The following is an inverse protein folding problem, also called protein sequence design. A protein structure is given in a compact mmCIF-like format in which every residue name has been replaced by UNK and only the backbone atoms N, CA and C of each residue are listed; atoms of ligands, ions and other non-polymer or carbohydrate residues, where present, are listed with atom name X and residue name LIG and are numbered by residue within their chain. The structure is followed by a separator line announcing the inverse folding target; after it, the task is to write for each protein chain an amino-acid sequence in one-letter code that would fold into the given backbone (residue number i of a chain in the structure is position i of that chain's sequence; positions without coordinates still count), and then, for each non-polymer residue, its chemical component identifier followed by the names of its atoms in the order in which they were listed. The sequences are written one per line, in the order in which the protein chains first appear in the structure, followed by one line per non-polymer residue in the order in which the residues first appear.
data_IF_538394672499
#
_entry.id   IF_538394672499
#
_cell.length_a   1.000
_cell.length_b   1.000
_cell.length_c   1.000
_cell.angle_alpha   90.00
_cell.angle_beta   90.00
_cell.angle_gamma   90.00
#
_symmetry.space_group_name_H-M   'P 1'
#
loop_
_entity.id
_entity.type
_entity.pdbx_description
1 polymer ?
#
# COMPACT_ATOMS: atom_id res chain seq x y z
N UNK A 1 -55.87 -47.45 -12.83
CA UNK A 1 -55.73 -46.20 -12.22
C UNK A 1 -54.28 -45.79 -12.22
N UNK A 2 -53.86 -44.91 -12.80
CA UNK A 2 -52.45 -44.82 -12.56
C UNK A 2 -52.64 -43.29 -11.61
N UNK A 3 -51.43 -43.39 -10.50
CA UNK A 3 -51.80 -42.66 -9.46
C UNK A 3 -50.27 -41.53 -10.22
N UNK A 4 -50.69 -40.07 -10.35
CA UNK A 4 -50.21 -38.93 -10.97
C UNK A 4 -48.79 -38.72 -9.90
N UNK A 5 -47.45 -38.81 -11.06
CA UNK A 5 -46.46 -37.67 -9.93
C UNK A 5 -46.57 -36.44 -9.38
N UNK A 6 -45.66 -36.55 -8.62
CA UNK A 6 -45.10 -35.79 -8.17
C UNK A 6 -43.53 -35.65 -7.48
N UNK A 7 -42.90 -35.97 -8.46
CA UNK A 7 -41.51 -35.66 -7.86
C UNK A 7 -41.07 -34.17 -8.16
N UNK A 8 -41.21 -33.65 -6.37
CA UNK A 8 -40.52 -32.64 -5.98
C UNK A 8 -38.49 -32.56 -5.99
N UNK A 9 -38.47 -32.14 -7.38
CA UNK A 9 -37.05 -31.73 -7.64
C UNK A 9 -37.06 -30.47 -7.15
N UNK A 10 -36.63 -30.00 -6.42
CA UNK A 10 -36.36 -28.68 -5.67
C UNK A 10 -34.54 -28.87 -6.19
N UNK A 11 -34.34 -28.30 -6.78
CA UNK A 11 -32.90 -28.42 -7.09
C UNK A 11 -32.12 -27.33 -5.71
N UNK A 12 -30.85 -28.21 -5.27
CA UNK A 12 -29.93 -27.44 -4.28
C UNK A 12 -29.61 -25.98 -4.79
N UNK A 13 -29.83 -25.16 -4.81
CA UNK A 13 -29.27 -23.52 -5.22
C UNK A 13 -28.53 -23.06 -3.85
N UNK A 14 -27.27 -23.88 -3.06
CA UNK A 14 -26.75 -23.59 -2.36
C UNK A 14 -25.94 -22.12 -2.84
N UNK A 15 -26.24 -20.88 -2.69
CA UNK A 15 -25.89 -20.24 -3.23
C UNK A 15 -24.41 -19.98 -1.94
N UNK A 16 -23.09 -20.39 -2.96
CA UNK A 16 -22.13 -19.83 -2.64
C UNK A 16 -21.62 -18.09 -3.06
N UNK A 17 -22.30 -17.60 -2.47
CA UNK A 17 -22.29 -16.02 -2.98
C UNK A 17 -21.29 -15.90 -2.36
N UNK A 18 -20.34 -15.45 -3.21
CA UNK A 18 -18.50 -15.01 -3.64
C UNK A 18 -18.60 -14.33 -1.77
N UNK A 19 -17.78 -15.26 -0.75
CA UNK A 19 -16.86 -14.54 0.09
C UNK A 19 -15.47 -14.76 -1.00
N UNK A 20 -15.15 -14.03 -2.23
CA UNK A 20 -14.47 -13.37 -1.95
C UNK A 20 -14.08 -12.28 -0.03
N UNK A 21 -13.94 -13.49 0.79
CA UNK A 21 -12.48 -12.82 1.25
C UNK A 21 -11.38 -12.55 0.55
N UNK A 22 -11.11 -11.55 0.39
CA UNK A 22 -10.00 -10.85 0.40
C UNK A 22 -9.10 -11.52 0.95
N UNK A 23 -8.04 -12.28 0.27
CA UNK A 23 -6.72 -12.83 1.12
C UNK A 23 -6.16 -11.37 0.93
N UNK A 24 -6.67 -10.50 2.16
CA UNK A 24 -6.06 -8.94 2.43
C UNK A 24 -5.15 -9.93 3.23
N UNK A 25 -3.82 -9.93 2.42
CA UNK A 25 -2.29 -10.39 2.99
C UNK A 25 -2.40 -9.74 4.75
N UNK A 26 -2.18 -10.40 5.79
CA UNK A 26 -1.56 -10.09 7.10
C UNK A 26 -0.92 -8.73 7.41
N UNK A 27 -0.81 -7.70 6.48
CA UNK A 27 -0.06 -6.67 6.38
C UNK A 27 -0.45 -5.42 5.76
N UNK A 28 -1.95 -4.86 5.80
CA UNK A 28 -2.51 -3.93 5.17
C UNK A 28 -3.11 -3.38 3.93
N UNK A 29 -3.22 -3.14 3.26
CA UNK A 29 -3.32 -2.71 2.01
C UNK A 29 -3.22 -1.09 1.52
N UNK A 30 -3.42 -0.66 0.07
CA UNK A 30 -2.55 -0.15 -0.88
C UNK A 30 -3.49 1.03 -0.52
N UNK A 31 -5.03 1.17 0.00
CA UNK A 31 -5.05 2.42 0.42
C UNK A 31 -5.16 2.84 1.96
N UNK A 32 -4.98 1.76 2.51
CA UNK A 32 -4.28 2.12 3.87
C UNK A 32 -3.18 2.70 4.10
N UNK A 33 -2.27 2.15 3.07
CA UNK A 33 -0.70 2.87 3.06
C UNK A 33 -0.95 4.35 2.35
N UNK A 34 -1.54 4.62 1.37
CA UNK A 34 -2.03 5.80 0.22
C UNK A 34 -2.42 6.91 1.83
N UNK A 35 -3.35 6.39 2.37
CA UNK A 35 -4.26 7.32 3.63
C UNK A 35 -3.12 7.87 4.32
N UNK A 36 -2.46 6.49 4.58
CA UNK A 36 -1.20 7.08 5.53
C UNK A 36 -0.22 7.98 5.64
N UNK A 37 0.03 7.88 4.09
CA UNK A 37 1.33 8.64 3.43
C UNK A 37 0.44 10.28 3.29
N UNK A 38 -0.95 10.34 2.68
CA UNK A 38 -1.49 11.67 3.07
C UNK A 38 -1.70 12.32 4.25
N UNK A 39 -2.19 11.23 5.90
CA UNK A 39 -2.37 11.95 6.83
C UNK A 39 -0.96 12.55 7.44
N UNK A 40 0.17 11.99 6.96
CA UNK A 40 1.59 12.62 7.13
C UNK A 40 2.21 13.41 6.68
N UNK A 41 1.37 14.66 5.46
CA UNK A 41 1.34 15.57 4.80
C UNK A 41 1.87 15.46 3.07
N UNK A 42 2.02 14.31 2.39
CA UNK A 42 2.57 14.13 1.35
C UNK A 42 1.03 14.17 0.10
N UNK A 43 0.92 14.89 -0.54
CA UNK A 43 -0.16 15.29 -1.57
C UNK A 43 -0.37 13.96 -2.40
N UNK A 44 -1.25 13.02 -1.97
CA UNK A 44 -1.54 12.26 -2.85
C UNK A 44 -1.77 11.88 -4.07
N UNK A 45 -1.47 12.60 -4.70
CA UNK A 45 -1.57 12.84 -6.59
C UNK A 45 -0.75 12.45 -7.40
N UNK A 46 0.98 12.58 -6.57
CA UNK A 46 1.74 12.19 -7.10
C UNK A 46 2.60 10.71 -6.57
N UNK A 47 1.92 9.70 -5.63
CA UNK A 47 2.43 8.40 -4.86
C UNK A 47 2.31 7.48 -5.69
N UNK A 48 3.18 6.61 -6.34
CA UNK A 48 3.35 4.97 -7.06
C UNK A 48 3.46 4.43 -6.23
N UNK A 49 2.59 3.35 -5.36
CA UNK A 49 2.35 2.50 -4.57
C UNK A 49 2.35 1.07 -5.45
N UNK A 50 3.27 0.46 -4.49
CA UNK A 50 3.71 -1.15 -5.36
C UNK A 50 3.37 -1.97 -4.06
N UNK A 51 2.91 -3.66 -4.47
CA UNK A 51 2.28 -4.14 -3.86
C UNK A 51 3.17 -4.87 -2.73
N UNK A 52 3.15 -5.94 -2.26
CA UNK A 52 4.08 -6.32 -0.87
C UNK A 52 5.23 -7.07 -1.77
N UNK A 53 6.79 -7.02 -1.02
CA UNK A 53 7.57 -7.72 -1.57
C UNK A 53 7.53 -9.31 -1.03
N UNK A 54 8.49 -9.79 -1.10
CA UNK A 54 8.96 -11.11 -0.87
C UNK A 54 9.62 -11.08 1.13
N UNK A 55 9.38 -9.90 1.21
CA UNK A 55 9.50 -9.54 2.75
C UNK A 55 8.70 -8.93 3.40
N UNK A 56 7.40 -8.74 2.86
CA UNK A 56 6.24 -7.91 3.51
C UNK A 56 6.13 -6.50 3.04
N UNK A 57 7.20 -5.64 2.64
CA UNK A 57 7.02 -4.45 2.53
C UNK A 57 6.33 -3.73 1.50
N UNK A 58 4.75 -3.44 1.60
CA UNK A 58 4.66 -2.37 0.67
C UNK A 58 5.69 -1.27 0.59
N UNK A 59 5.43 -1.07 -0.82
CA UNK A 59 6.49 0.72 -1.14
C UNK A 59 5.80 1.43 -1.98
N UNK A 60 6.35 2.79 -1.47
CA UNK A 60 5.58 3.89 -2.15
C UNK A 60 6.85 5.01 -2.45
N UNK A 61 6.74 5.39 -4.19
CA UNK A 61 7.70 6.42 -4.42
C UNK A 61 6.88 7.60 -4.92
N UNK A 62 7.26 8.72 -4.30
CA UNK A 62 6.79 9.94 -4.21
C UNK A 62 7.83 10.56 -5.11
N UNK A 63 7.46 11.39 -6.50
CA UNK A 63 8.27 11.81 -7.22
C UNK A 63 8.13 13.58 -6.84
N UNK A 64 9.46 13.77 -6.67
CA UNK A 64 9.45 15.19 -5.93
C UNK A 64 9.72 16.29 -6.54
N UNK A 65 10.73 15.78 -7.57
CA UNK A 65 11.30 16.60 -9.03
C UNK A 65 11.83 16.03 -9.76
N UNK A 66 12.24 16.29 -11.13
CA UNK A 66 12.87 15.33 -12.00
C UNK A 66 14.07 14.65 -11.47
N UNK A 67 14.65 14.88 -10.51
CA UNK A 67 16.05 14.43 -9.93
C UNK A 67 16.10 13.57 -9.02
N UNK A 68 14.65 13.72 -8.34
CA UNK A 68 14.62 13.49 -7.28
C UNK A 68 13.32 12.60 -6.50
N UNK A 69 13.39 11.61 -6.20
CA UNK A 69 12.36 10.56 -6.08
C UNK A 69 12.48 9.90 -4.51
N UNK A 70 11.58 10.05 -3.62
CA UNK A 70 11.49 9.73 -1.99
C UNK A 70 10.62 8.23 -1.95
N UNK A 71 11.40 7.20 -1.42
CA UNK A 71 11.00 5.64 -1.36
C UNK A 71 10.89 5.72 -0.12
N UNK A 72 9.30 5.01 0.37
CA UNK A 72 8.71 4.67 1.33
C UNK A 72 8.48 3.12 1.49
N UNK A 73 8.59 2.66 2.98
CA UNK A 73 8.09 1.45 3.40
C UNK A 73 7.33 1.11 4.24
N UNK A 74 6.03 -0.02 3.98
CA UNK A 74 5.66 -0.13 4.99
C UNK A 74 4.76 -1.47 5.16
N UNK A 75 5.10 -1.81 6.25
CA UNK A 75 4.62 -3.82 6.42
C UNK A 75 3.28 -4.01 6.66
N UNK A 76 2.65 -2.80 6.96
CA UNK A 76 1.07 -2.99 7.34
C UNK A 76 0.47 -3.05 8.77
N UNK A 77 1.97 -2.53 9.69
CA UNK A 77 1.30 -2.26 11.51
C UNK A 77 1.89 -1.41 11.79
N UNK A 78 3.58 -1.12 11.65
CA UNK A 78 4.08 -0.10 11.99
C UNK A 78 3.93 1.18 11.47
N UNK A 79 4.39 2.23 11.59
CA UNK A 79 4.76 3.35 11.43
C UNK A 79 5.33 3.23 9.65
N UNK A 80 4.68 4.20 8.97
CA UNK A 80 5.70 4.37 7.80
C UNK A 80 6.74 5.02 7.63
N UNK A 81 7.94 4.23 7.15
CA UNK A 81 9.25 4.62 6.93
C UNK A 81 9.84 5.22 5.70
N UNK A 82 10.31 6.51 6.28
CA UNK A 82 11.48 6.69 4.45
C UNK A 82 12.37 5.68 4.48
N UNK A 83 12.54 4.85 3.33
CA UNK A 83 13.68 4.27 2.97
C UNK A 83 14.83 4.75 2.30
N UNK A 84 14.66 5.95 1.37
CA UNK A 84 15.58 7.10 1.22
C UNK A 84 15.19 7.82 0.12
N UNK A 85 16.15 8.79 -0.27
CA UNK A 85 15.93 9.34 -1.44
C UNK A 85 16.56 8.99 -2.80
N UNK A 86 16.31 8.72 -3.78
CA UNK A 86 17.22 8.39 -5.44
C UNK A 86 17.29 9.62 -6.13
N UNK A 87 18.46 10.04 -6.15
CA UNK A 87 18.69 10.98 -6.76
C UNK A 87 19.95 10.89 -7.72
N UNK A 88 19.50 11.62 -9.01
CA UNK A 88 20.68 11.34 -10.59
C UNK A 88 20.94 10.03 -10.54
N UNK A 89 19.48 9.17 -10.14
CA UNK A 89 20.02 7.84 -10.17
C UNK A 89 20.70 6.73 -9.16
N UNK A 90 21.16 7.75 -8.51
CA UNK A 90 21.59 6.89 -6.94
C UNK A 90 20.40 6.81 -5.81
N UNK A 91 20.46 5.63 -5.47
CA UNK A 91 19.65 5.65 -4.13
C UNK A 91 20.67 5.94 -2.75
N UNK A 92 19.74 6.94 -2.03
CA UNK A 92 20.90 7.51 -0.84
C UNK A 92 19.87 6.84 0.38
N UNK A 93 20.41 5.59 0.99
CA UNK A 93 19.37 4.98 2.04
C UNK A 93 19.31 6.60 3.11
N UNK A 94 17.94 6.57 3.81
CA UNK A 94 17.81 7.16 4.94
C UNK A 94 18.35 6.39 6.08
N UNK A 95 18.77 6.58 6.85
CA UNK A 95 19.00 6.07 8.78
C UNK A 95 17.95 4.99 8.48
N UNK A 96 18.36 3.79 9.31
CA UNK A 96 17.40 3.10 9.95
C UNK A 96 16.59 3.62 10.58
N UNK A 97 14.77 3.59 11.01
CA UNK A 97 14.24 3.80 12.24
C UNK A 97 13.75 5.89 11.45
N UNK A 98 14.35 6.22 10.19
CA UNK A 98 13.32 7.36 9.97
C UNK A 98 11.56 6.96 9.57
N UNK A 99 11.11 7.48 11.02
CA UNK A 99 9.62 7.49 10.42
C UNK A 99 9.46 8.45 9.94
N UNK A 100 8.36 8.63 9.01
CA UNK A 100 6.83 9.51 8.47
C UNK A 100 5.93 9.88 9.80
N UNK A 101 6.63 11.04 10.12
CA UNK A 101 5.81 12.13 11.07
C UNK A 101 5.47 13.31 10.73
N UNK A 102 4.49 13.92 10.22
CA UNK A 102 4.43 15.37 9.62
C UNK A 102 5.12 15.72 8.83
N UNK A 103 5.57 14.74 8.20
CA UNK A 103 6.60 15.05 6.85
C UNK A 103 6.01 16.20 5.63
N UNK A 104 6.41 17.30 6.12
CA UNK A 104 5.92 18.68 5.24
C UNK A 104 6.64 18.64 4.35
N UNK A 105 6.23 19.56 3.07
CA UNK A 105 7.32 20.01 1.89
C UNK A 105 8.98 20.09 2.43
N UNK A 106 8.81 21.06 3.15
CA UNK A 106 10.25 21.14 3.80
C UNK A 106 11.07 20.42 3.90
N UNK A 107 10.58 19.15 4.47
CA UNK A 107 11.61 17.71 5.20
C UNK A 107 11.36 16.88 3.35
N UNK A 108 10.57 16.98 2.96
CA UNK A 108 10.70 16.51 1.34
C UNK A 108 11.82 17.17 0.71
N UNK A 109 11.71 18.21 0.58
CA UNK A 109 13.11 19.46 0.21
C UNK A 109 14.25 18.55 0.65
N UNK A 110 14.17 18.55 2.22
CA UNK A 110 15.79 18.11 2.67
C UNK A 110 16.07 16.75 2.73
N UNK A 111 15.31 15.69 2.68
CA UNK A 111 15.43 14.02 1.98
C UNK A 111 15.94 14.13 0.50
N UNK A 112 15.41 15.08 -0.29
CA UNK A 112 15.89 14.89 -1.72
C UNK A 112 17.58 15.89 -1.20
N UNK A 113 18.33 16.57 -0.49
CA UNK A 113 19.50 16.97 -0.24
C UNK A 113 20.23 15.94 0.38
N UNK A 114 19.91 14.93 0.59
CA UNK A 114 20.43 13.87 1.83
C UNK A 114 20.06 14.28 3.42
N UNK A 115 19.60 15.00 3.39
CA UNK A 115 19.56 15.50 5.19
C UNK A 115 18.15 15.24 5.74
N UNK A 116 18.12 13.89 5.84
CA UNK A 116 17.56 13.26 7.00
C UNK A 116 16.91 13.54 8.10
#
# INVERSE_FOLDING_TARGET
MFPHTRLLTAAAVAAAALTLSACSPDGGSEEEFHQLLVENGFPGEELRITPPDSQGFWWATYDVNEDCQLQFKWNGEDPVMLYGAQTAGYLQEAPEETYVKDFGADDVQRACEGKF
#
